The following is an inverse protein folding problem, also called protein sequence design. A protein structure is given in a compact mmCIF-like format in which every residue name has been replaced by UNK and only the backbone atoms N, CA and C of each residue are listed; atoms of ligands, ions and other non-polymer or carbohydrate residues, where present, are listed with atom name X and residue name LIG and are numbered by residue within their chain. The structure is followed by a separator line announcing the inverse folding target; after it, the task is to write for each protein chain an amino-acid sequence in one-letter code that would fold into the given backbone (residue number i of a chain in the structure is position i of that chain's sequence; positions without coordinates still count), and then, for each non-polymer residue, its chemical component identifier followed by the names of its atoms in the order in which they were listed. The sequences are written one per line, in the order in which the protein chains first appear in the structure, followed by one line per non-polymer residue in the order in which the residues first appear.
data_IF_140446393169
#
_entry.id   IF_140446393169
#
_cell.length_a   1.000
_cell.length_b   1.000
_cell.length_c   1.000
_cell.angle_alpha   90.00
_cell.angle_beta   90.00
_cell.angle_gamma   90.00
#
_symmetry.space_group_name_H-M   'P 1'
#
loop_
_entity.id
_entity.type
_entity.pdbx_description
1 polymer ?
#
# COMPACT_ATOMS: atom_id res chain seq x y z
N UNK A 1 43.39 28.91 20.12
CA UNK A 1 43.14 28.09 19.69
C UNK A 1 41.98 27.46 19.45
N UNK A 2 41.85 27.59 18.01
CA UNK A 2 40.77 26.59 17.79
C UNK A 2 40.53 25.32 17.61
N UNK A 3 39.61 24.83 18.79
CA UNK A 3 39.31 23.17 18.93
C UNK A 3 38.49 22.40 17.47
N UNK A 4 39.31 21.59 17.34
CA UNK A 4 38.86 21.04 15.84
C UNK A 4 37.65 20.44 16.30
N UNK A 5 36.31 20.85 15.93
CA UNK A 5 35.14 19.68 15.75
C UNK A 5 35.44 18.29 15.43
N UNK A 6 34.58 17.66 16.02
CA UNK A 6 35.47 15.88 15.99
C UNK A 6 34.59 15.94 14.66
N UNK A 7 35.18 14.92 13.80
CA UNK A 7 34.16 14.33 12.58
C UNK A 7 32.91 13.97 12.66
N UNK A 8 33.16 12.89 13.90
CA UNK A 8 32.05 12.25 14.19
C UNK A 8 30.32 13.54 14.69
N UNK A 9 31.02 14.50 14.94
CA UNK A 9 29.99 15.53 15.48
C UNK A 9 29.45 16.55 14.08
N UNK A 10 30.36 16.62 13.01
CA UNK A 10 29.99 17.21 11.89
C UNK A 10 28.67 16.45 10.79
N UNK A 11 29.43 15.06 11.21
CA UNK A 11 28.85 13.68 10.56
C UNK A 11 27.42 13.66 11.17
N UNK A 12 27.30 13.98 12.08
CA UNK A 12 25.69 13.86 12.91
C UNK A 12 25.01 14.76 12.87
N UNK A 13 25.80 16.38 12.49
CA UNK A 13 24.98 17.50 12.30
C UNK A 13 24.40 17.33 10.73
N UNK A 14 25.24 16.65 9.59
CA UNK A 14 24.28 17.12 8.43
C UNK A 14 23.33 15.74 8.28
N UNK A 15 23.98 14.66 9.21
CA UNK A 15 23.08 13.55 9.21
C UNK A 15 21.24 14.08 9.58
N UNK A 16 21.48 14.68 10.82
CA UNK A 16 20.46 15.43 11.26
C UNK A 16 19.68 16.55 10.27
N UNK A 17 20.54 17.82 9.84
CA UNK A 17 19.73 18.26 8.41
C UNK A 17 18.92 17.83 7.45
N UNK A 18 19.49 16.24 6.74
CA UNK A 18 19.04 15.60 5.62
C UNK A 18 17.81 15.07 6.77
N UNK A 19 17.42 14.46 7.73
CA UNK A 19 16.44 13.55 8.16
C UNK A 19 15.31 15.02 8.33
N UNK A 20 15.82 15.80 8.98
CA UNK A 20 14.98 17.23 9.19
C UNK A 20 13.91 17.51 7.85
N UNK A 21 15.06 17.58 6.92
CA UNK A 21 14.64 17.93 5.83
C UNK A 21 13.42 17.50 4.64
N UNK A 22 13.74 16.23 4.69
CA UNK A 22 13.24 14.79 4.55
C UNK A 22 11.78 14.79 5.54
N UNK A 23 11.85 14.66 6.27
CA UNK A 23 10.55 14.70 7.57
C UNK A 23 9.52 15.91 6.85
N UNK A 24 10.17 17.27 6.69
CA UNK A 24 9.47 18.24 5.95
C UNK A 24 9.04 17.92 4.83
N UNK A 25 9.77 17.39 3.53
CA UNK A 25 9.44 17.25 1.95
C UNK A 25 8.69 15.92 1.72
N UNK A 26 8.80 14.96 2.70
CA UNK A 26 8.85 13.75 2.13
C UNK A 26 7.54 13.19 3.22
N UNK A 27 6.35 13.81 2.69
CA UNK A 27 4.49 13.33 3.76
C UNK A 27 4.73 11.64 4.00
N UNK A 28 4.99 11.30 5.17
CA UNK A 28 5.23 9.81 5.77
C UNK A 28 3.71 9.73 5.41
N UNK A 29 3.62 8.19 4.70
CA UNK A 29 2.62 7.64 5.00
C UNK A 29 2.07 7.18 6.39
N UNK A 30 0.51 7.02 6.05
CA UNK A 30 -0.04 6.66 7.89
C UNK A 30 0.54 5.32 8.54
N UNK A 31 1.01 4.39 7.44
CA UNK A 31 1.19 3.02 8.06
C UNK A 31 0.24 2.15 8.21
N UNK A 32 -1.00 2.31 7.50
CA UNK A 32 -1.97 1.79 7.70
C UNK A 32 -2.18 0.96 6.08
N UNK A 33 -1.83 -0.16 6.49
CA UNK A 33 -1.87 -1.34 5.04
C UNK A 33 -3.89 -0.91 4.97
N UNK A 34 -4.23 -0.63 4.27
CA UNK A 34 -5.53 -0.68 4.18
C UNK A 34 -6.68 -1.83 4.91
N UNK A 35 -7.67 -1.38 5.69
CA UNK A 35 -7.81 -1.86 6.52
C UNK A 35 -8.65 -3.29 6.42
N UNK A 36 -8.78 -4.16 6.28
CA UNK A 36 -10.34 -5.25 5.72
C UNK A 36 -11.57 -4.57 5.62
N UNK A 37 -12.10 -4.38 4.40
CA UNK A 37 -12.81 -3.10 4.10
C UNK A 37 -14.27 -3.73 4.42
N UNK A 38 -14.31 -5.02 5.60
CA UNK A 38 -15.64 -5.36 5.80
C UNK A 38 -16.14 -4.72 7.27
N UNK A 39 -17.12 -4.41 7.12
CA UNK A 39 -17.13 -3.44 8.66
C UNK A 39 -17.26 -4.43 9.91
N UNK A 40 -17.90 -5.50 9.62
CA UNK A 40 -17.44 -6.96 10.55
C UNK A 40 -16.27 -7.93 11.28
N UNK A 41 -15.49 -7.56 10.42
CA UNK A 41 -14.15 -7.84 10.60
C UNK A 41 -13.60 -7.39 12.09
N UNK A 42 -13.14 -8.05 13.17
CA UNK A 42 -12.96 -7.76 14.21
C UNK A 42 -11.61 -8.73 14.70
N UNK A 43 -10.63 -8.27 15.73
CA UNK A 43 -9.88 -9.16 16.19
C UNK A 43 -10.22 -10.50 16.55
N UNK A 44 -11.41 -11.00 16.92
CA UNK A 44 -11.49 -12.50 17.32
C UNK A 44 -11.58 -13.34 16.08
N UNK A 45 -12.06 -12.21 14.29
CA UNK A 45 -12.06 -12.89 13.30
C UNK A 45 -10.38 -13.01 13.13
N UNK A 46 -9.60 -12.38 13.39
CA UNK A 46 -8.31 -12.05 13.16
C UNK A 46 -7.78 -13.41 13.42
N UNK A 47 -7.72 -13.77 15.22
CA UNK A 47 -7.42 -14.52 15.63
C UNK A 47 -7.63 -16.56 15.12
N UNK A 48 -9.22 -16.26 14.78
CA UNK A 48 -9.20 -17.47 14.29
C UNK A 48 -8.78 -18.08 13.19
N UNK A 49 -8.69 -16.72 12.12
CA UNK A 49 -8.34 -17.12 10.76
C UNK A 49 -7.10 -17.38 10.76
N UNK A 50 -6.18 -16.30 12.07
CA UNK A 50 -4.35 -17.28 12.21
C UNK A 50 -4.36 -18.33 12.87
N UNK A 51 -5.19 -19.04 13.49
CA UNK A 51 -5.13 -19.86 13.80
C UNK A 51 -5.38 -20.87 12.88
N UNK A 52 -6.78 -21.01 11.83
CA UNK A 52 -7.30 -21.43 10.93
C UNK A 52 -6.07 -21.83 9.81
N UNK A 53 -5.19 -20.90 9.34
CA UNK A 53 -3.76 -21.28 8.66
C UNK A 53 -2.59 -22.12 9.59
N UNK A 54 -2.57 -21.27 10.45
CA UNK A 54 -1.17 -22.43 11.13
C UNK A 54 -1.71 -23.93 11.18
N UNK A 55 -2.85 -24.48 11.50
CA UNK A 55 -3.57 -25.83 11.40
C UNK A 55 -3.19 -25.81 10.07
N UNK A 56 -4.10 -25.50 9.19
CA UNK A 56 -3.90 -25.97 7.72
C UNK A 56 -2.01 -25.96 6.88
N UNK A 57 -1.35 -24.88 7.57
CA UNK A 57 0.49 -24.66 7.67
C UNK A 57 0.97 -25.89 8.12
N UNK A 58 0.39 -26.59 9.10
CA UNK A 58 0.99 -28.01 9.51
C UNK A 58 0.19 -29.11 9.23
N UNK A 59 -1.18 -29.09 8.81
CA UNK A 59 -1.62 -30.78 8.09
C UNK A 59 -1.00 -30.27 6.69
N UNK A 60 -1.02 -29.17 5.67
CA UNK A 60 -0.21 -29.73 4.52
C UNK A 60 1.06 -30.13 4.61
N UNK A 61 2.08 -29.89 5.61
CA UNK A 61 3.61 -29.88 5.68
C UNK A 61 3.21 -31.76 6.13
N UNK A 62 2.38 -31.95 7.09
CA UNK A 62 2.44 -33.60 7.97
C UNK A 62 1.19 -33.80 8.05
N UNK A 63 0.33 -34.70 7.18
CA UNK A 63 -0.88 -34.61 6.59
C UNK A 63 -1.26 -36.14 7.58
N UNK A 64 -1.59 -36.19 8.69
CA UNK A 64 -1.90 -36.94 10.02
C UNK A 64 -3.70 -36.93 9.77
N UNK A 65 -3.99 -37.80 10.19
CA UNK A 65 -5.32 -38.09 11.00
C UNK A 65 -5.52 -36.90 12.52
N UNK A 66 -5.14 -36.50 12.85
CA UNK A 66 -4.81 -36.11 14.32
C UNK A 66 -4.93 -34.09 13.58
N UNK A 67 -3.69 -33.57 12.43
CA UNK A 67 -3.88 -32.45 12.40
C UNK A 67 -4.78 -32.48 11.22
N UNK A 68 -6.03 -33.51 10.48
CA UNK A 68 -6.38 -33.48 9.73
C UNK A 68 -7.93 -32.93 10.79
N UNK A 69 -7.93 -33.26 12.06
CA UNK A 69 -9.40 -33.28 13.14
C UNK A 69 -8.69 -31.92 13.62
N UNK A 70 -7.67 -31.28 13.78
CA UNK A 70 -7.21 -30.17 14.66
C UNK A 70 -7.44 -28.91 13.49
N UNK A 71 -7.41 -29.13 12.28
CA UNK A 71 -7.89 -27.98 11.01
C UNK A 71 -9.02 -27.97 10.65
N UNK A 72 -9.77 -29.60 11.02
CA UNK A 72 -11.05 -28.76 10.54
C UNK A 72 -11.98 -28.51 11.68
N UNK A 73 -11.37 -28.86 13.22
CA UNK A 73 -11.96 -27.82 14.45
C UNK A 73 -11.47 -26.75 14.07
N UNK A 74 -10.65 -26.10 13.92
CA UNK A 74 -10.03 -24.50 13.50
C UNK A 74 -11.25 -23.93 12.86
N UNK A 75 -11.45 -24.31 11.22
CA UNK A 75 -11.92 -24.18 10.24
C UNK A 75 -13.65 -24.01 10.42
N UNK A 76 -13.79 -24.84 11.82
CA UNK A 76 -15.33 -24.79 11.93
C UNK A 76 -15.71 -23.45 12.95
N UNK A 77 -14.19 -23.71 13.78
CA UNK A 77 -15.02 -22.32 14.77
C UNK A 77 -14.10 -20.95 14.07
N UNK A 78 -13.37 -21.05 12.69
CA UNK A 78 -13.35 -20.08 11.91
C UNK A 78 -14.38 -19.21 11.48
N UNK A 79 -15.33 -19.84 10.82
CA UNK A 79 -16.93 -20.01 10.17
C UNK A 79 -17.23 -19.62 11.14
N UNK A 80 -17.67 -19.97 12.41
CA UNK A 80 -19.01 -19.56 13.33
C UNK A 80 -18.42 -18.01 13.59
N UNK A 81 -17.02 -17.72 14.07
CA UNK A 81 -16.70 -16.47 14.24
C UNK A 81 -17.11 -15.43 13.42
N UNK A 82 -16.77 -15.99 11.89
CA UNK A 82 -17.06 -15.11 11.13
C UNK A 82 -18.71 -14.74 11.54
N UNK A 83 -19.05 -15.87 10.73
CA UNK A 83 -21.10 -15.50 10.89
C UNK A 83 -21.68 -14.73 12.33
N UNK A 84 -20.68 -15.02 13.10
CA UNK A 84 -21.56 -14.55 14.47
C UNK A 84 -20.67 -12.63 14.81
N UNK A 85 -19.46 -12.63 14.26
CA UNK A 85 -19.17 -11.08 14.23
C UNK A 85 -20.06 -10.41 12.99
N UNK A 86 -20.00 -10.93 11.54
CA UNK A 86 -21.10 -10.76 10.59
C UNK A 86 -22.81 -10.17 11.14
N UNK A 87 -23.12 -11.15 11.44
CA UNK A 87 -24.61 -10.80 12.60
C UNK A 87 -24.16 -9.75 13.76
N UNK A 88 -23.72 -9.69 14.00
CA UNK A 88 -23.20 -8.63 15.29
C UNK A 88 -23.10 -6.92 15.29
N UNK A 89 -22.38 -6.90 14.35
CA UNK A 89 -21.96 -5.98 13.06
C UNK A 89 -23.12 -5.66 12.45
N UNK A 90 -24.11 -6.60 11.67
CA UNK A 90 -25.27 -5.90 11.39
C UNK A 90 -25.86 -5.58 12.50
N UNK A 91 -26.64 -6.09 12.85
CA UNK A 91 -27.66 -5.78 14.37
C UNK A 91 -27.45 -4.87 14.82
N UNK A 92 -26.06 -4.44 15.06
CA UNK A 92 -25.73 -2.97 15.82
C UNK A 92 -25.69 -1.69 14.52
N UNK A 93 -25.37 -2.23 13.53
CA UNK A 93 -25.83 -1.19 12.29
C UNK A 93 -27.34 -0.79 12.10
N UNK A 94 -27.87 -1.97 11.82
CA UNK A 94 -29.58 -1.40 11.97
C UNK A 94 -30.10 -0.80 13.03
N UNK A 95 -29.49 -0.97 14.25
CA UNK A 95 -29.50 -0.52 16.06
C UNK A 95 -29.48 0.91 15.61
N UNK A 96 -28.32 1.17 15.06
CA UNK A 96 -28.08 2.93 14.60
C UNK A 96 -28.92 3.53 13.92
N UNK A 97 -29.27 2.88 12.78
CA UNK A 97 -30.16 4.01 11.80
C UNK A 97 -31.48 4.95 12.65
N UNK A 98 -31.41 6.05 12.03
CA UNK A 98 -32.15 7.23 12.33
C UNK A 98 -33.22 7.53 11.13
N UNK A 99 -34.20 8.61 11.69
CA UNK A 99 -34.73 9.22 10.44
C UNK A 99 -33.54 9.59 9.57
N UNK A 100 -32.92 10.60 10.28
CA UNK A 100 -31.98 11.21 9.45
C UNK A 100 -30.78 10.87 8.83
N UNK A 101 -30.93 8.95 8.37
CA UNK A 101 -29.94 8.36 7.61
C UNK A 101 -29.86 8.40 6.22
N UNK A 102 -29.31 9.35 5.36
CA UNK A 102 -29.38 9.21 3.99
C UNK A 102 -29.68 7.77 3.37
N UNK A 103 -30.38 7.76 2.02
CA UNK A 103 -30.06 6.34 1.28
C UNK A 103 -28.73 6.58 0.54
N UNK A 104 -28.38 6.79 0.49
CA UNK A 104 -26.83 6.84 -0.08
C UNK A 104 -25.69 6.32 0.88
N UNK A 105 -26.10 7.16 2.65
CA UNK A 105 -25.13 6.68 3.78
C UNK A 105 -25.10 4.94 3.64
N UNK A 106 -27.16 4.69 3.79
CA UNK A 106 -27.56 3.29 3.75
C UNK A 106 -27.00 2.26 2.86
N UNK A 107 -26.96 2.55 1.69
CA UNK A 107 -26.64 1.67 0.57
C UNK A 107 -24.95 1.46 0.49
N UNK A 108 -24.00 2.82 0.72
CA UNK A 108 -22.68 2.73 1.29
C UNK A 108 -22.41 1.05 2.06
N UNK A 109 -23.18 1.09 3.34
CA UNK A 109 -22.67 0.43 4.46
C UNK A 109 -23.35 -1.16 3.69
N UNK A 110 -24.09 -1.08 3.01
CA UNK A 110 -24.69 -2.31 2.61
C UNK A 110 -23.90 -3.30 1.51
N UNK A 111 -23.78 -2.49 1.04
CA UNK A 111 -22.35 -2.61 -0.04
C UNK A 111 -21.36 -3.11 0.61
N UNK A 112 -20.92 -2.50 1.62
CA UNK A 112 -19.55 -2.59 2.17
C UNK A 112 -19.77 -3.88 2.73
N UNK A 113 -21.01 -4.52 3.65
CA UNK A 113 -21.05 -5.46 4.05
C UNK A 113 -21.10 -6.63 3.09
N UNK A 114 -21.64 -6.83 1.97
CA UNK A 114 -22.01 -7.80 1.30
C UNK A 114 -20.23 -7.44 0.34
N UNK A 115 -19.22 -6.80 0.67
CA UNK A 115 -18.33 -7.00 -0.37
C UNK A 115 -17.92 -6.19 -1.21
N UNK A 116 -19.34 -5.49 -1.74
CA UNK A 116 -19.38 -4.97 -3.00
C UNK A 116 -18.71 -3.71 -2.71
N UNK A 117 -16.88 -3.58 -3.22
CA UNK A 117 -16.36 -1.77 -2.91
C UNK A 117 -16.97 -1.34 -4.28
N UNK A 118 -16.11 -0.27 -3.97
CA UNK A 118 -16.39 0.68 -5.01
C UNK A 118 -15.22 0.51 -5.83
N UNK A 119 -14.89 -0.15 -6.47
CA UNK A 119 -13.45 -0.56 -7.69
C UNK A 119 -13.07 1.31 -7.58
N UNK A 120 -11.20 0.91 -6.89
CA UNK A 120 -10.47 2.64 -7.18
C UNK A 120 -11.25 3.51 -8.59
N UNK A 121 -11.87 4.46 -7.89
CA UNK A 121 -11.83 5.61 -9.04
C UNK A 121 -10.98 6.05 -9.38
N UNK A 122 -10.50 6.02 -10.58
CA UNK A 122 -9.50 7.01 -11.30
C UNK A 122 -9.24 8.26 -10.57
N UNK A 123 -8.73 9.25 -10.11
CA UNK A 123 -8.42 10.20 -9.83
C UNK A 123 -8.37 10.87 -10.82
N UNK A 124 -9.85 11.73 -11.44
CA UNK A 124 -9.42 12.83 -12.40
C UNK A 124 -8.40 13.93 -12.78
N UNK A 125 -7.38 14.05 -13.23
CA UNK A 125 -6.45 15.26 -13.83
C UNK A 125 -7.28 16.21 -14.58
N UNK A 126 -6.59 17.24 -13.28
CA UNK A 126 -7.04 18.61 -14.00
C UNK A 126 -5.74 19.64 -14.09
N UNK A 127 -5.83 19.96 -15.32
CA UNK A 127 -4.85 20.93 -15.97
C UNK A 127 -5.52 22.16 -15.95
N UNK A 128 -4.61 23.10 -15.97
CA UNK A 128 -5.23 24.19 -16.28
C UNK A 128 -6.29 24.95 -16.88
N UNK A 129 -6.56 24.32 -17.94
CA UNK A 129 -7.25 24.32 -18.69
C UNK A 129 -8.19 23.09 -19.49
N UNK A 130 -8.21 21.64 -19.13
CA UNK A 130 -8.62 20.45 -19.21
C UNK A 130 -8.35 19.36 -18.19
N UNK A 131 -9.75 18.24 -18.36
CA UNK A 131 -9.79 17.39 -17.41
C UNK A 131 -9.97 16.19 -17.94
N UNK A 132 -9.19 15.22 -17.47
CA UNK A 132 -8.56 14.07 -18.35
C UNK A 132 -9.55 13.09 -17.12
N UNK A 133 -10.52 12.02 -17.62
CA UNK A 133 -10.99 10.59 -17.01
C UNK A 133 -10.44 9.53 -17.18
N UNK A 134 -9.99 9.40 -18.88
CA UNK A 134 -9.68 8.45 -19.41
C UNK A 134 -8.12 7.77 -18.24
N UNK A 135 -8.08 6.80 -18.13
CA UNK A 135 -6.92 6.17 -18.18
C UNK A 135 -5.21 6.15 -18.58
N UNK A 136 -5.90 6.55 -20.00
CA UNK A 136 -4.58 6.48 -20.82
C UNK A 136 -4.25 7.81 -21.06
N UNK A 137 -4.87 8.67 -21.07
CA UNK A 137 -4.74 9.84 -21.34
C UNK A 137 -4.26 10.54 -19.91
N UNK A 138 -4.25 9.93 -18.80
CA UNK A 138 -3.51 10.72 -17.67
C UNK A 138 -2.40 9.99 -17.26
N UNK A 139 -2.10 8.90 -17.75
CA UNK A 139 -1.14 8.13 -17.85
C UNK A 139 0.20 8.69 -19.18
N UNK A 140 -0.49 9.12 -20.31
CA UNK A 140 0.58 9.96 -21.16
C UNK A 140 0.84 11.01 -20.47
N UNK A 141 0.16 12.45 -19.97
CA UNK A 141 0.05 14.00 -19.28
C UNK A 141 1.20 13.31 -18.26
N UNK A 142 1.18 11.84 -17.15
CA UNK A 142 1.76 12.03 -16.19
C UNK A 142 3.58 11.69 -17.15
N UNK A 143 3.37 11.41 -18.03
CA UNK A 143 4.55 10.94 -19.13
C UNK A 143 5.22 12.06 -19.26
N UNK A 144 4.36 12.76 -20.27
CA UNK A 144 4.65 14.24 -20.35
C UNK A 144 5.29 15.42 -19.72
N UNK A 145 4.85 15.33 -18.41
CA UNK A 145 5.31 15.89 -16.99
C UNK A 145 6.20 15.57 -16.92
N UNK A 146 6.49 14.21 -16.66
CA UNK A 146 7.86 13.72 -16.07
C UNK A 146 8.78 13.65 -17.38
N UNK A 147 8.61 13.75 -18.00
CA UNK A 147 9.61 14.66 -19.25
C UNK A 147 10.00 16.05 -19.46
N UNK A 148 9.16 16.57 -19.34
CA UNK A 148 9.49 18.32 -19.31
C UNK A 148 10.43 18.08 -18.07
N UNK A 149 10.00 17.51 -16.85
CA UNK A 149 10.48 17.85 -15.59
C UNK A 149 12.00 17.22 -16.14
N UNK A 150 12.61 16.14 -16.67
CA UNK A 150 13.20 15.42 -16.57
C UNK A 150 14.31 16.02 -17.94
N UNK A 151 13.93 17.02 -18.96
CA UNK A 151 14.39 17.26 -19.81
C UNK A 151 15.82 18.05 -19.65
N UNK A 152 16.61 18.33 -20.53
CA UNK A 152 17.89 18.72 -20.24
C UNK A 152 17.47 20.29 -20.31
N UNK A 153 16.51 21.36 -20.71
CA UNK A 153 16.25 22.34 -20.20
C UNK A 153 15.79 22.45 -18.39
N UNK A 154 15.52 21.95 -17.81
CA UNK A 154 15.33 21.93 -16.75
C UNK A 154 16.37 21.62 -15.49
N UNK A 155 17.46 20.72 -16.33
CA UNK A 155 19.01 20.90 -15.71
C UNK A 155 19.98 21.83 -15.22
N UNK A 156 20.81 22.45 -14.41
CA UNK A 156 21.77 23.12 -14.30
C UNK A 156 22.98 22.72 -15.19
N UNK A 157 23.67 23.70 -15.51
CA UNK A 157 24.96 23.26 -16.48
C UNK A 157 25.50 22.58 -16.19
N UNK A 158 26.25 22.54 -15.09
CA UNK A 158 27.02 21.82 -14.51
C UNK A 158 26.47 20.24 -14.34
N UNK A 159 25.21 19.85 -14.08
CA UNK A 159 24.72 18.40 -14.08
C UNK A 159 24.64 18.02 -15.47
N UNK A 160 24.64 19.40 -16.47
CA UNK A 160 24.70 18.70 -18.46
C UNK A 160 25.85 18.29 -18.48
N UNK A 161 27.04 19.04 -18.37
CA UNK A 161 28.36 18.37 -18.47
C UNK A 161 28.35 16.71 -17.69
N UNK A 162 28.25 16.86 -16.35
CA UNK A 162 28.35 15.28 -16.02
C UNK A 162 27.59 14.10 -17.05
N UNK A 163 26.34 14.82 -17.18
CA UNK A 163 25.25 13.88 -17.57
C UNK A 163 25.82 13.06 -19.37
N UNK A 164 26.47 14.41 -20.17
CA UNK A 164 26.77 14.22 -21.26
C UNK A 164 28.39 13.26 -21.14
N UNK A 165 28.88 13.48 -20.07
CA UNK A 165 30.53 12.74 -19.82
C UNK A 165 29.83 11.24 -19.62
N UNK A 166 28.98 11.03 -18.58
CA UNK A 166 28.81 9.41 -18.48
C UNK A 166 27.86 8.97 -19.62
N UNK A 167 26.82 9.64 -20.59
CA UNK A 167 26.30 9.00 -21.73
C UNK A 167 27.01 8.91 -23.08
N UNK A 168 28.28 9.25 -22.90
CA UNK A 168 29.40 8.46 -23.34
C UNK A 168 30.15 7.88 -23.77
N UNK A 169 29.99 6.87 -22.73
CA UNK A 169 30.13 5.31 -22.10
C UNK A 169 29.31 4.76 -22.45
N UNK A 170 29.38 3.68 -23.69
CA UNK A 170 28.16 2.85 -23.89
C UNK A 170 28.07 1.95 -22.86
N UNK A 171 26.90 1.52 -22.87
CA UNK A 171 26.42 0.53 -21.63
C UNK A 171 26.31 -0.83 -22.40
N UNK A 172 27.26 -1.72 -22.03
CA UNK A 172 27.07 -3.06 -22.50
C UNK A 172 25.92 -4.16 -21.62
N UNK A 173 24.31 -4.49 -22.44
CA UNK A 173 23.47 -5.12 -22.13
C UNK A 173 23.94 -6.79 -22.07
N UNK A 174 24.76 -7.14 -22.80
CA UNK A 174 25.06 -8.57 -22.35
C UNK A 174 25.38 -9.03 -21.45
N UNK A 175 23.87 -9.91 -21.09
CA UNK A 175 24.12 -10.75 -19.70
C UNK A 175 24.51 -12.25 -20.28
N UNK A 176 26.04 -12.17 -19.96
CA UNK A 176 26.49 -14.02 -20.15
C UNK A 176 25.67 -14.41 -18.78
N UNK A 177 24.99 -14.93 -18.75
CA UNK A 177 24.40 -15.92 -17.74
C UNK A 177 23.53 -16.67 -18.25
N UNK A 178 23.84 -18.48 -19.33
CA UNK A 178 23.16 -19.41 -19.73
C UNK A 178 23.37 -20.13 -18.44
N UNK A 179 22.01 -19.92 -17.71
CA UNK A 179 21.83 -20.75 -16.42
C UNK A 179 21.23 -22.02 -17.57
N UNK A 180 21.90 -23.35 -17.31
CA UNK A 180 21.85 -24.34 -17.71
C UNK A 180 20.80 -25.00 -16.50
N UNK A 181 19.71 -25.65 -17.18
CA UNK A 181 18.52 -26.51 -15.92
C UNK A 181 19.19 -27.62 -15.89
#
# INVERSE_FOLDING_TARGET
MVKAESIDTTVQEVTNVLIAAADLSIPKSSGHSFKHYKPWWNADCQTAYKNQRKLWGIFRRYPTTENLLAFKKAKANARRVRRRSQRQSWIRYVSSLTSSTSSKQLWKKVKAVNGIYREFSFPILQTSNSVFSSPEEIANILGETFQSVSSAASYNSRFLEIKRRAERTPINFSTRSFFSI
#
